data_IF_682748402908
#
_entry.id   IF_682748402908
#
_cell.length_a   1.000
_cell.length_b   1.000
_cell.length_c   1.000
_cell.angle_alpha   90.00
_cell.angle_beta   90.00
_cell.angle_gamma   90.00
#
_symmetry.space_group_name_H-M   'P 1'
#
loop_
_entity.id
_entity.type
_entity.pdbx_description
1 polymer ?
#
# COMPACT_ATOMS: atom_id res chain seq x y z
N UNK A 1 -18.33 38.70 -15.03
CA UNK A 1 -18.96 37.73 -14.71
C UNK A 1 -19.19 36.36 -15.34
N UNK A 2 -19.20 36.15 -16.56
CA UNK A 2 -19.54 35.15 -17.24
C UNK A 2 -18.28 33.77 -17.31
N UNK A 3 -17.20 34.01 -16.99
CA UNK A 3 -15.91 33.16 -16.74
C UNK A 3 -15.98 32.38 -15.26
N UNK A 4 -15.91 33.24 -14.66
CA UNK A 4 -16.42 32.49 -13.25
C UNK A 4 -17.13 31.36 -12.86
N UNK A 5 -17.99 31.09 -13.41
CA UNK A 5 -19.13 30.20 -13.27
C UNK A 5 -18.78 28.56 -14.26
N UNK A 6 -17.33 28.70 -15.39
CA UNK A 6 -17.43 27.76 -16.29
C UNK A 6 -16.17 27.40 -15.43
N UNK A 7 -15.31 27.82 -14.95
CA UNK A 7 -14.60 26.91 -13.82
C UNK A 7 -15.05 26.37 -12.67
N UNK A 8 -16.02 27.02 -11.83
CA UNK A 8 -17.05 26.58 -10.90
C UNK A 8 -16.82 24.84 -11.63
N UNK A 9 -18.15 25.02 -12.43
CA UNK A 9 -19.05 24.08 -13.43
C UNK A 9 -17.73 23.00 -13.46
N UNK A 10 -16.57 23.15 -13.85
CA UNK A 10 -15.52 22.17 -14.50
C UNK A 10 -14.72 21.67 -12.99
N UNK A 11 -14.49 21.92 -12.07
CA UNK A 11 -14.53 21.67 -10.80
C UNK A 11 -15.31 20.69 -9.88
N UNK A 12 -16.50 21.10 -10.40
CA UNK A 12 -17.57 20.07 -9.42
C UNK A 12 -17.84 18.88 -10.60
N UNK A 13 -17.15 18.77 -12.21
CA UNK A 13 -17.38 17.57 -12.69
C UNK A 13 -16.22 16.79 -12.53
N UNK A 14 -14.87 17.72 -11.69
CA UNK A 14 -13.75 16.69 -11.15
C UNK A 14 -13.82 15.84 -10.09
N UNK A 15 -14.73 16.30 -9.30
CA UNK A 15 -15.35 15.64 -8.05
C UNK A 15 -15.91 14.50 -8.55
N UNK A 16 -16.72 14.49 -8.85
CA UNK A 16 -17.63 13.46 -9.52
C UNK A 16 -17.02 12.05 -10.20
N UNK A 17 -15.96 12.04 -11.05
CA UNK A 17 -15.22 11.22 -11.88
C UNK A 17 -14.24 10.54 -10.48
N UNK A 18 -13.63 11.48 -9.42
CA UNK A 18 -12.48 10.70 -8.91
C UNK A 18 -13.55 9.61 -7.79
N UNK A 19 -14.73 10.27 -6.76
CA UNK A 19 -15.42 9.30 -6.65
C UNK A 19 -15.83 7.94 -7.13
N UNK A 20 -15.96 8.45 -8.65
CA UNK A 20 -16.19 6.32 -9.36
C UNK A 20 -14.93 5.62 -9.70
N UNK A 21 -13.68 6.75 -9.67
CA UNK A 21 -12.66 5.64 -9.83
C UNK A 21 -12.27 5.22 -8.64
N UNK A 22 -12.30 6.00 -7.53
CA UNK A 22 -12.40 5.14 -6.27
C UNK A 22 -12.77 4.20 -5.46
N UNK A 23 -14.41 4.34 -5.71
CA UNK A 23 -15.07 3.39 -5.65
C UNK A 23 -15.04 2.31 -6.09
N UNK A 24 -14.49 2.32 -7.47
CA UNK A 24 -14.24 1.07 -8.40
C UNK A 24 -12.93 0.45 -7.66
N UNK A 25 -11.88 1.12 -7.71
CA UNK A 25 -10.92 -0.02 -6.99
C UNK A 25 -10.78 0.03 -5.50
N UNK A 26 -11.73 0.49 -4.97
CA UNK A 26 -11.93 -0.05 -3.38
C UNK A 26 -12.54 -1.53 -3.50
N UNK A 27 -13.63 -1.65 -4.32
CA UNK A 27 -14.68 -2.84 -4.60
C UNK A 27 -13.48 -4.17 -5.23
N UNK A 28 -12.50 -3.79 -5.66
CA UNK A 28 -11.74 -4.70 -6.05
C UNK A 28 -10.89 -5.25 -5.10
N UNK A 29 -9.82 -4.72 -4.06
CA UNK A 29 -9.49 -4.99 -2.76
C UNK A 29 -10.29 -5.64 -1.68
N UNK A 30 -11.20 -5.50 -1.81
CA UNK A 30 -12.10 -6.00 -0.49
C UNK A 30 -12.39 -7.77 -0.87
N UNK A 31 -12.66 -8.25 -2.15
CA UNK A 31 -12.88 -9.39 -2.73
C UNK A 31 -11.94 -10.53 -1.95
N UNK A 32 -10.97 -10.43 -2.11
CA UNK A 32 -9.75 -11.58 -1.44
C UNK A 32 -9.35 -11.82 0.50
N UNK A 33 -10.55 -12.03 0.34
CA UNK A 33 -10.70 -13.02 2.18
C UNK A 33 -11.82 -13.80 1.56
N UNK A 34 -12.01 -14.77 2.02
CA UNK A 34 -12.93 -15.93 2.10
C UNK A 34 -12.68 -16.93 2.32
N UNK A 35 -12.31 -16.83 3.57
CA UNK A 35 -12.13 -18.43 4.46
C UNK A 35 -12.62 -18.44 5.32
N UNK A 36 -14.06 -18.93 5.16
CA UNK A 36 -15.61 -19.03 5.65
C UNK A 36 -16.18 -20.84 4.27
N UNK A 37 -15.09 -21.25 4.11
CA UNK A 37 -15.95 -22.60 3.74
C UNK A 37 -15.70 -24.07 4.62
N UNK A 38 -15.57 -23.89 5.61
CA UNK A 38 -15.45 -25.04 6.94
C UNK A 38 -16.80 -25.29 7.83
N UNK A 39 -17.83 -24.52 7.46
CA UNK A 39 -18.89 -24.63 8.50
C UNK A 39 -20.08 -25.17 8.06
N UNK A 40 -20.19 -24.65 6.69
CA UNK A 40 -21.22 -25.02 5.86
C UNK A 40 -21.55 -26.88 5.50
N UNK A 41 -20.46 -27.42 5.99
CA UNK A 41 -20.16 -29.14 5.66
C UNK A 41 -21.04 -29.79 6.88
N UNK A 42 -21.17 -28.93 7.68
CA UNK A 42 -21.79 -29.43 9.24
C UNK A 42 -23.66 -29.62 9.36
N UNK A 43 -24.31 -29.13 7.87
CA UNK A 43 -25.82 -29.33 8.06
C UNK A 43 -26.18 -30.35 7.69
N UNK A 44 -26.42 -31.36 9.07
CA UNK A 44 -27.09 -32.72 9.03
C UNK A 44 -28.01 -32.80 8.04
N UNK A 45 -28.08 -33.21 6.88
CA UNK A 45 -29.35 -33.74 6.02
C UNK A 45 -29.93 -34.79 6.32
N UNK A 46 -30.76 -34.89 7.04
CA UNK A 46 -31.86 -35.80 7.21
C UNK A 46 -31.89 -36.18 6.06
N UNK A 47 -31.41 -37.54 5.85
CA UNK A 47 -31.07 -38.65 4.77
C UNK A 47 -32.21 -39.40 4.96
N UNK A 48 -33.02 -39.27 3.75
CA UNK A 48 -34.33 -40.57 3.16
C UNK A 48 -33.53 -41.47 3.44
N UNK A 49 -33.94 -42.71 4.27
CA UNK A 49 -33.91 -44.14 4.40
C UNK A 49 -34.34 -44.44 2.73
N UNK A 50 -33.15 -45.44 2.43
CA UNK A 50 -33.35 -46.08 1.02
C UNK A 50 -34.65 -46.94 1.10
N UNK A 51 -35.51 -47.00 0.25
CA UNK A 51 -36.54 -48.04 0.51
C UNK A 51 -36.17 -49.37 -0.39
N UNK A 52 -36.18 -50.72 0.17
CA UNK A 52 -35.73 -51.60 -0.18
C UNK A 52 -35.25 -52.00 -1.40
N UNK A 53 -36.01 -51.61 -1.78
CA UNK A 53 -35.72 -51.46 -3.88
C UNK A 53 -34.64 -50.87 -4.03
N UNK A 54 -34.05 -49.99 -3.48
CA UNK A 54 -32.64 -49.47 -4.00
C UNK A 54 -31.58 -49.79 -2.95
N UNK A 55 -31.10 -50.76 -2.04
CA UNK A 55 -30.35 -51.41 -1.61
C UNK A 55 -28.91 -52.13 -2.94
N UNK A 56 -30.52 -52.93 -4.06
CA UNK A 56 -29.57 -53.46 -5.08
C UNK A 56 -28.97 -52.27 -6.21
N UNK A 57 -29.10 -50.93 -6.20
CA UNK A 57 -28.65 -49.80 -7.26
C UNK A 57 -27.02 -49.50 -6.59
N UNK A 58 -26.46 -49.80 -5.47
CA UNK A 58 -25.46 -49.32 -4.46
C UNK A 58 -24.50 -50.17 -4.90
N UNK A 59 -24.70 -51.46 -5.85
CA UNK A 59 -23.21 -52.54 -5.82
C UNK A 59 -23.13 -52.25 -7.55
N UNK A 60 -24.09 -51.37 -8.31
CA UNK A 60 -23.27 -50.78 -9.56
C UNK A 60 -22.48 -49.16 -9.94
N UNK A 61 -21.83 -49.13 -10.54
CA UNK A 61 -20.76 -48.16 -10.69
C UNK A 61 -21.83 -47.11 -10.56
N UNK A 62 -21.77 -46.02 -10.08
CA UNK A 62 -22.61 -44.68 -10.19
C UNK A 62 -22.62 -44.23 -11.22
N UNK A 63 -22.57 -44.11 -12.37
CA UNK A 63 -22.70 -43.03 -13.81
C UNK A 63 -22.94 -41.79 -13.60
N UNK A 64 -21.78 -40.70 -14.15
CA UNK A 64 -21.80 -39.52 -13.61
C UNK A 64 -23.19 -38.86 -14.05
N UNK A 65 -23.30 -39.38 -15.08
CA UNK A 65 -24.16 -38.79 -16.27
C UNK A 65 -25.67 -38.64 -15.73
N UNK A 66 -25.99 -39.61 -14.92
CA UNK A 66 -27.61 -40.38 -14.28
C UNK A 66 -27.31 -39.42 -12.88
N UNK A 67 -26.28 -38.98 -12.34
CA UNK A 67 -26.55 -38.67 -11.14
C UNK A 67 -27.19 -37.32 -11.08
N UNK A 68 -27.16 -36.97 -9.58
CA UNK A 68 -27.91 -35.27 -9.12
C UNK A 68 -26.49 -34.16 -9.57
N UNK A 69 -25.48 -34.77 -9.29
CA UNK A 69 -24.24 -33.97 -9.71
C UNK A 69 -23.55 -33.27 -11.07
N UNK A 70 -24.33 -33.94 -11.49
CA UNK A 70 -24.28 -34.11 -13.23
C UNK A 70 -25.36 -33.14 -13.56
N UNK A 71 -26.66 -32.63 -13.01
CA UNK A 71 -27.30 -31.53 -13.25
C UNK A 71 -26.87 -30.05 -12.21
N UNK A 72 -25.92 -30.63 -11.68
CA UNK A 72 -25.09 -29.22 -10.67
C UNK A 72 -24.76 -28.35 -11.64
N UNK A 73 -24.91 -27.75 -12.22
CA UNK A 73 -23.77 -26.54 -12.98
C UNK A 73 -22.84 -25.61 -12.30
N UNK A 74 -21.77 -25.42 -12.17
CA UNK A 74 -20.99 -24.94 -12.00
C UNK A 74 -21.34 -23.42 -12.00
N UNK A 75 -21.64 -22.94 -13.21
CA UNK A 75 -22.27 -21.70 -13.17
C UNK A 75 -23.08 -20.94 -12.44
N UNK A 76 -24.46 -21.95 -11.51
CA UNK A 76 -24.70 -21.52 -10.63
C UNK A 76 -24.07 -21.58 -9.21
N UNK A 77 -23.01 -21.40 -8.98
CA UNK A 77 -22.46 -21.48 -7.59
C UNK A 77 -21.81 -20.08 -7.86
N UNK A 78 -21.71 -19.58 -8.75
CA UNK A 78 -21.09 -17.61 -9.60
C UNK A 78 -22.11 -16.97 -9.42
N UNK A 79 -23.31 -17.84 -10.09
CA UNK A 79 -24.65 -16.58 -10.84
C UNK A 79 -25.07 -16.04 -9.67
N UNK A 80 -25.09 -15.77 -8.16
CA UNK A 80 -25.98 -15.56 -7.04
C UNK A 80 -25.26 -15.02 -5.88
N UNK A 81 -24.11 -14.11 -6.50
CA UNK A 81 -23.73 -12.88 -6.23
C UNK A 81 -24.76 -12.43 -5.95
N UNK A 82 -25.68 -11.95 -4.87
CA UNK A 82 -26.44 -10.52 -5.03
C UNK A 82 -25.92 -9.29 -5.59
N UNK A 83 -26.51 -8.76 -6.56
CA UNK A 83 -26.01 -7.73 -6.95
C UNK A 83 -25.80 -6.86 -5.74
N UNK A 84 -26.73 -6.81 -4.59
CA UNK A 84 -26.08 -6.27 -3.51
C UNK A 84 -26.01 -7.65 -2.60
N UNK A 85 -24.25 -7.77 -2.51
CA UNK A 85 -24.21 -8.87 -0.80
C UNK A 85 -24.84 -8.18 -0.03
N UNK A 86 -24.95 -8.80 0.78
CA UNK A 86 -25.79 -8.65 2.28
C UNK A 86 -24.80 -8.46 3.21
N UNK A 87 -23.75 -6.88 3.19
CA UNK A 87 -22.91 -6.40 3.75
C UNK A 87 -23.63 -5.60 4.76
N UNK A 88 -23.13 -6.36 6.07
CA UNK A 88 -23.63 -5.40 7.53
C UNK A 88 -23.03 -4.25 7.46
N UNK A 89 -24.12 -3.10 7.58
CA UNK A 89 -24.28 -2.06 7.77
C UNK A 89 -22.66 -1.68 8.96
N UNK A 90 -22.22 -1.68 9.42
CA UNK A 90 -21.42 -1.76 10.66
C UNK A 90 -19.94 -2.05 9.65
N UNK A 91 -19.49 -3.09 8.10
CA UNK A 91 -18.80 -2.99 7.99
C UNK A 91 -17.53 -1.79 7.60
N UNK A 92 -18.41 -0.33 7.18
CA UNK A 92 -17.78 0.38 7.05
C UNK A 92 -16.83 0.86 8.25
N UNK A 93 -18.30 0.89 9.06
CA UNK A 93 -17.82 1.47 10.45
C UNK A 93 -16.30 1.15 11.26
N UNK A 94 -16.51 -0.40 11.32
CA UNK A 94 -15.63 -0.99 11.86
C UNK A 94 -13.99 -0.63 11.73
N UNK A 95 -14.05 -0.52 10.13
CA UNK A 95 -12.61 -0.24 8.91
C UNK A 95 -12.67 1.71 9.26
N UNK A 96 -13.14 2.22 9.45
CA UNK A 96 -12.95 3.72 9.83
C UNK A 96 -12.74 3.76 11.15
N UNK A 97 -12.99 2.73 12.43
CA UNK A 97 -12.76 2.91 13.87
C UNK A 97 -11.26 2.50 13.48
N UNK A 98 -10.94 1.04 12.88
CA UNK A 98 -9.52 0.79 13.00
C UNK A 98 -8.40 1.65 12.26
N UNK A 99 -9.13 2.55 10.97
CA UNK A 99 -8.02 3.59 10.28
C UNK A 99 -7.82 4.93 11.72
N UNK A 100 -9.01 5.34 12.59
CA UNK A 100 -9.35 5.97 13.50
C UNK A 100 -7.77 5.97 14.37
N UNK A 101 -8.15 4.59 14.89
CA UNK A 101 -7.42 4.49 16.19
C UNK A 101 -5.64 4.09 15.70
N UNK A 102 -5.61 3.83 14.40
CA UNK A 102 -4.08 3.67 14.28
C UNK A 102 -3.64 5.61 13.91
N UNK A 103 -4.38 6.57 13.15
CA UNK A 103 -4.25 7.61 13.09
C UNK A 103 -4.14 8.66 14.25
N UNK A 104 -4.66 7.95 15.24
CA UNK A 104 -4.65 9.09 16.83
C UNK A 104 -3.18 8.13 17.06
N UNK A 105 -3.04 6.88 17.02
CA UNK A 105 -1.96 6.40 17.49
C UNK A 105 -0.79 6.71 16.91
N UNK A 106 -0.42 6.96 15.69
CA UNK A 106 0.40 7.53 15.18
C UNK A 106 0.52 8.96 15.06
N UNK A 107 -0.32 10.11 15.10
CA UNK A 107 -0.37 11.15 15.14
C UNK A 107 -0.14 12.25 16.25
N UNK A 108 -0.71 11.27 17.39
CA UNK A 108 -0.79 11.83 18.93
C UNK A 108 0.06 11.19 19.75
N UNK A 109 -0.57 9.69 19.90
CA UNK A 109 -0.29 9.03 21.07
C UNK A 109 1.49 8.80 20.55
N UNK A 110 2.15 8.33 19.70
CA UNK A 110 3.38 8.40 19.47
C UNK A 110 3.99 9.59 19.94
N UNK A 111 4.77 10.05 20.72
CA UNK A 111 5.46 11.34 20.85
C UNK A 111 5.85 12.00 19.56
N UNK A 112 5.94 13.14 19.09
CA UNK A 112 6.31 13.71 18.27
C UNK A 112 7.79 12.88 17.67
N UNK A 113 7.37 13.02 16.57
CA UNK A 113 7.99 12.27 16.09
C UNK A 113 9.53 12.48 16.19
N UNK A 114 10.18 11.57 16.67
CA UNK A 114 11.85 11.56 16.17
C UNK A 114 12.57 11.59 15.45
N UNK A 115 11.58 11.43 13.65
CA UNK A 115 12.04 11.72 12.55
C UNK A 115 11.73 13.22 12.55
N UNK A 116 10.44 13.93 13.00
CA UNK A 116 10.59 15.46 12.60
C UNK A 116 11.17 16.51 13.22
N UNK A 117 11.99 16.02 14.59
CA UNK A 117 12.98 16.79 14.80
C UNK A 117 14.33 16.60 14.32
N UNK A 118 14.68 15.44 13.43
CA UNK A 118 15.80 14.87 12.57
C UNK A 118 15.13 15.69 11.17
N UNK A 119 13.93 15.52 10.72
CA UNK A 119 13.55 16.40 9.66
C UNK A 119 13.94 18.12 9.38
N UNK A 120 13.87 18.64 10.57
CA UNK A 120 13.75 20.10 11.19
C UNK A 120 15.16 20.04 11.19
N UNK A 121 16.63 19.04 11.07
CA UNK A 121 17.76 20.03 10.84
C UNK A 121 18.05 19.54 8.66
N UNK A 122 18.89 21.14 8.92
CA UNK A 122 19.08 20.76 7.71
C UNK A 122 19.92 19.64 6.74
N UNK A 123 19.43 19.44 5.70
CA UNK A 123 20.21 17.72 5.17
C UNK A 123 21.60 17.91 5.28
N UNK A 124 22.42 18.63 5.07
CA UNK A 124 24.15 18.50 5.53
C UNK A 124 24.14 18.54 6.61
N UNK A 125 23.37 18.85 7.99
CA UNK A 125 24.04 18.83 9.12
C UNK A 125 23.70 17.26 9.63
N UNK A 126 23.01 16.66 9.05
CA UNK A 126 22.38 15.49 9.16
C UNK A 126 23.51 14.38 8.61
N UNK A 127 23.87 14.66 6.93
CA UNK A 127 24.39 13.48 6.11
C UNK A 127 25.78 15.12 5.68
N UNK A 128 26.55 14.82 5.75
CA UNK A 128 27.50 15.75 5.30
C UNK A 128 28.27 15.73 4.21
N UNK A 129 28.74 14.07 3.89
CA UNK A 129 29.37 13.33 3.31
C UNK A 129 28.60 13.98 1.91
N UNK A 130 26.98 14.19 1.63
CA UNK A 130 26.38 14.35 0.56
C UNK A 130 26.53 15.86 -0.06
N UNK A 131 27.26 16.66 0.78
CA UNK A 131 27.17 18.29 0.21
C UNK A 131 28.12 17.77 -1.30
N UNK A 132 29.22 17.11 -1.08
CA UNK A 132 30.45 17.00 -2.21
C UNK A 132 29.45 16.58 -3.69
N UNK A 133 28.80 15.56 -3.48
CA UNK A 133 28.41 14.64 -4.77
C UNK A 133 26.93 15.74 -5.38
N UNK A 134 26.71 16.56 -4.40
CA UNK A 134 25.59 17.09 -4.67
C UNK A 134 26.30 18.16 -5.47
N UNK A 135 27.00 19.05 -4.91
CA UNK A 135 27.45 20.29 -6.12
C UNK A 135 28.24 19.65 -7.07
N UNK A 136 29.09 18.49 -7.00
CA UNK A 136 29.61 18.08 -8.23
C UNK A 136 28.73 17.40 -9.46
N UNK A 137 27.46 16.82 -9.08
CA UNK A 137 26.07 17.08 -10.06
C UNK A 137 25.51 18.36 -10.35
N UNK A 138 25.54 19.19 -9.91
CA UNK A 138 25.56 20.53 -9.92
C UNK A 138 26.10 21.27 -10.87
N UNK A 139 27.63 21.11 -10.73
CA UNK A 139 28.46 21.53 -11.60
C UNK A 139 28.36 20.96 -12.97
N UNK A 140 27.99 19.79 -13.06
CA UNK A 140 28.33 18.98 -14.03
C UNK A 140 26.98 19.23 -15.19
N UNK A 141 25.54 20.07 -13.89
CA UNK A 141 24.02 20.22 -14.95
C UNK A 141 24.62 21.69 -15.37
N UNK A 142 25.27 22.86 -14.79
CA UNK A 142 25.54 24.00 -14.61
C UNK A 142 26.48 24.22 -15.99
N UNK A 143 27.41 23.08 -16.27
CA UNK A 143 28.53 23.00 -17.01
C UNK A 143 27.44 22.79 -18.43
N UNK A 144 26.87 21.94 -18.36
CA UNK A 144 26.08 21.34 -19.60
C UNK A 144 25.19 22.81 -20.61
N UNK A 145 24.82 23.80 -19.36
CA UNK A 145 24.15 24.82 -19.69
C UNK A 145 24.44 25.72 -20.14
N UNK A 146 26.10 26.22 -20.24
CA UNK A 146 26.98 26.75 -20.16
C UNK A 146 27.13 28.17 -19.69
N UNK A 147 26.58 28.00 -18.09
CA UNK A 147 26.76 28.85 -16.94
C UNK A 147 28.12 28.73 -16.24
N UNK A 148 28.60 30.10 -15.67
CA UNK A 148 29.71 29.62 -15.16
C UNK A 148 30.06 28.55 -13.88
N UNK A 149 30.87 28.27 -13.40
CA UNK A 149 30.72 27.42 -12.68
C UNK A 149 32.10 27.46 -11.56
N UNK A 150 33.24 28.44 -12.08
CA UNK A 150 34.15 28.95 -10.96
C UNK A 150 34.03 28.70 -9.62
N UNK A 151 33.06 29.51 -8.91
CA UNK A 151 32.38 29.43 -8.04
C UNK A 151 32.15 28.08 -6.77
N UNK A 152 31.54 27.24 -7.50
CA UNK A 152 30.77 26.27 -7.18
C UNK A 152 32.12 24.89 -7.16
N UNK A 153 33.52 25.00 -8.08
CA UNK A 153 34.32 24.47 -8.10
C UNK A 153 35.23 24.70 -6.78
N UNK A 154 35.30 26.35 -6.80
CA UNK A 154 36.32 26.46 -5.31
C UNK A 154 35.70 26.21 -3.60
N UNK A 155 34.32 25.98 -4.10
CA UNK A 155 33.97 25.70 -2.63
C UNK A 155 33.87 24.34 -2.64
N UNK A 156 33.68 23.48 -3.66
CA UNK A 156 33.87 21.92 -3.53
C UNK A 156 35.44 21.60 -3.11
N UNK A 157 36.20 22.30 -3.74
CA UNK A 157 37.67 22.06 -3.22
C UNK A 157 38.34 22.17 -1.99
N UNK A 158 37.50 23.55 -1.04
CA UNK A 158 37.74 23.86 -0.02
C UNK A 158 37.19 22.74 0.92
N UNK A 159 36.03 22.22 0.24
CA UNK A 159 35.08 21.33 1.35
C UNK A 159 36.16 19.51 1.31
N UNK A 160 36.50 19.44 0.17
CA UNK A 160 37.40 18.49 0.22
C UNK A 160 39.23 18.45 1.01
N UNK A 161 39.40 19.63 1.00
CA UNK A 161 40.59 20.10 1.53
C UNK A 161 40.04 19.89 3.47
N UNK A 162 38.93 20.20 4.09
CA UNK A 162 38.60 20.18 5.42
C UNK A 162 38.07 18.76 5.65
N UNK A 163 37.82 17.74 4.49
CA UNK A 163 37.46 16.52 4.65
C UNK A 163 38.79 15.37 4.90
N UNK A 164 39.98 16.49 4.10
CA UNK A 164 41.28 15.36 5.02
C UNK A 164 41.68 15.96 5.77
N UNK A 165 41.68 17.05 6.21
CA UNK A 165 41.98 18.07 7.67
C UNK A 165 41.13 16.91 8.63
N UNK A 166 40.03 16.92 8.49
CA UNK A 166 39.48 15.76 9.97
C UNK A 166 39.90 14.76 9.80
N UNK A 167 39.79 13.63 8.48
CA UNK A 167 40.18 12.63 8.76
C UNK A 167 41.88 12.37 9.18
N UNK A 168 42.89 13.18 8.95
CA UNK A 168 43.59 13.14 9.56
C UNK A 168 43.50 13.19 11.04
N UNK A 169 43.27 14.32 11.67
CA UNK A 169 42.88 14.36 13.15
C UNK A 169 42.17 13.32 13.77
N UNK A 170 41.52 12.90 13.31
CA UNK A 170 40.70 11.66 14.17
C UNK A 170 41.71 10.01 13.61
N UNK A 171 42.85 10.07 12.83
CA UNK A 171 44.00 8.84 13.56
C UNK A 171 44.52 8.97 14.23
N UNK A 172 45.01 10.68 14.50
CA UNK A 172 46.06 11.06 15.33
C UNK A 172 45.20 10.86 16.76
N UNK A 173 44.01 11.18 17.05
CA UNK A 173 43.05 10.89 17.98
C UNK A 173 42.98 9.21 18.52
N UNK A 174 43.17 7.82 17.78
CA UNK A 174 42.99 7.67 17.79
C UNK A 174 43.92 6.21 17.96
N UNK A 175 45.14 7.24 17.50
CA UNK A 175 46.92 6.63 18.14
C UNK A 175 47.28 6.67 19.41
N UNK A 176 46.56 7.98 19.65
CA UNK A 176 46.94 8.38 21.19
C UNK A 176 46.14 8.01 22.26
N UNK A 177 44.99 7.45 22.04
CA UNK A 177 44.20 6.55 22.69
C UNK A 177 44.16 4.73 22.83
N UNK A 178 45.55 4.73 22.22
CA UNK A 178 46.06 3.17 22.73
C UNK A 178 47.34 3.14 22.95
N UNK A 179 47.65 4.42 23.80
CA UNK A 179 49.26 4.05 24.35
C UNK A 179 48.71 4.67 26.14
#
# INVERSE_FOLDING_TARGET
MKMLNKVWIRFEQSHRNFNSVANFHLKSYLNRSRSNLMLSLLRNNHQKTPSESDQSKFDQPIVYSKSKAYQFKAYENFRNIDDNPTVPFYNVHVIYASLIIFLVYFGILREPNDLDDKISRGLFEIKPDLEIPILEMEIQRMAKKGMDVRELRSKVDKLKQLQKQNNVIDKDKNSEALE
#
